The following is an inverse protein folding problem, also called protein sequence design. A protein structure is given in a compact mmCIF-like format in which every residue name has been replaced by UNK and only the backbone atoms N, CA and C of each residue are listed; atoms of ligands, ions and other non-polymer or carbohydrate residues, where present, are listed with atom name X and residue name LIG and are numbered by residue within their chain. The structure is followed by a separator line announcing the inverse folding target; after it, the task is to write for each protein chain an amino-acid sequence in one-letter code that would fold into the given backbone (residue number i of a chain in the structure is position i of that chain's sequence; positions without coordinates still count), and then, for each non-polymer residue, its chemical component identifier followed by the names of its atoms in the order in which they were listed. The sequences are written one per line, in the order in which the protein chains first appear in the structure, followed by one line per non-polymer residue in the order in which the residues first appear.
data_IF_419463413959
#
_entry.id   IF_419463413959
#
_cell.length_a   1.000
_cell.length_b   1.000
_cell.length_c   1.000
_cell.angle_alpha   90.00
_cell.angle_beta   90.00
_cell.angle_gamma   90.00
#
_symmetry.space_group_name_H-M   'P 1'
#
loop_
_entity.id
_entity.type
_entity.pdbx_description
1 polymer ?
#
# COMPACT_ATOMS: atom_id res chain seq x y z
N UNK A 1 -16.63 32.50 -8.40
CA UNK A 1 -15.22 31.67 -6.98
C UNK A 1 -16.27 30.45 -6.78
N UNK A 2 -16.25 29.90 -7.67
CA UNK A 2 -16.69 28.53 -7.45
C UNK A 2 -16.74 27.77 -6.22
N UNK A 3 -18.13 27.92 -5.57
CA UNK A 3 -18.44 27.10 -4.20
C UNK A 3 -17.85 25.91 -4.16
N UNK A 4 -16.42 25.49 -4.13
CA UNK A 4 -16.26 23.87 -3.74
C UNK A 4 -17.44 22.88 -2.97
N UNK A 5 -17.93 22.44 -3.52
CA UNK A 5 -19.29 21.84 -2.55
C UNK A 5 -18.87 21.14 -1.48
N UNK A 6 -19.26 21.26 -0.07
CA UNK A 6 -18.98 20.76 1.10
C UNK A 6 -19.04 19.19 0.55
N UNK A 7 -19.38 18.68 -0.07
CA UNK A 7 -20.04 17.28 -0.32
C UNK A 7 -18.75 16.79 -1.30
N UNK A 8 -17.94 17.44 -2.22
CA UNK A 8 -16.99 16.71 -2.85
C UNK A 8 -15.74 16.62 -1.95
N UNK A 9 -15.23 17.71 -1.14
CA UNK A 9 -14.35 18.05 -0.12
C UNK A 9 -14.52 16.65 1.19
N UNK A 10 -15.37 16.43 1.30
CA UNK A 10 -16.18 15.31 2.29
C UNK A 10 -15.98 13.76 1.65
N UNK A 11 -16.21 13.73 0.23
CA UNK A 11 -16.10 12.72 -0.30
C UNK A 11 -14.70 12.64 -1.14
N UNK A 12 -13.22 13.91 -1.35
CA UNK A 12 -12.23 13.40 -1.20
C UNK A 12 -11.54 13.13 0.03
N UNK A 13 -11.89 13.06 1.42
CA UNK A 13 -11.39 13.18 2.64
C UNK A 13 -11.67 11.76 3.17
N UNK A 14 -12.35 11.08 2.91
CA UNK A 14 -13.15 9.81 2.64
C UNK A 14 -12.06 9.05 1.89
N UNK A 15 -11.97 9.14 0.77
CA UNK A 15 -10.90 8.39 -0.36
C UNK A 15 -9.43 8.97 -0.08
N UNK A 16 -9.06 10.10 0.63
CA UNK A 16 -7.52 10.03 1.13
C UNK A 16 -7.55 8.97 2.10
N UNK A 17 -8.78 9.16 3.39
CA UNK A 17 -8.34 8.00 4.46
C UNK A 17 -8.58 6.35 4.21
N UNK A 18 -9.24 6.41 3.02
CA UNK A 18 -9.15 5.04 2.69
C UNK A 18 -7.78 4.58 1.84
N UNK A 19 -7.15 5.49 1.48
CA UNK A 19 -5.40 5.45 0.33
C UNK A 19 -4.90 5.78 1.68
N UNK A 20 -4.81 6.50 2.85
CA UNK A 20 -4.15 6.36 3.63
C UNK A 20 -3.83 5.01 4.59
N UNK A 21 -4.90 4.24 4.96
CA UNK A 21 -5.32 3.41 5.63
C UNK A 21 -5.19 2.26 4.78
N UNK A 22 -5.33 2.08 3.15
CA UNK A 22 -4.59 0.99 2.67
C UNK A 22 -3.44 0.77 2.61
N UNK A 23 -2.48 2.13 2.36
CA UNK A 23 -0.84 2.58 2.03
C UNK A 23 -0.12 1.86 3.48
N UNK A 24 -0.85 2.62 4.50
CA UNK A 24 -0.16 1.93 5.66
C UNK A 24 -0.36 0.48 5.97
N UNK A 25 -1.72 -0.10 5.84
CA UNK A 25 -1.89 -1.30 6.07
C UNK A 25 -0.92 -2.23 5.16
N UNK A 26 -0.66 -1.84 3.97
CA UNK A 26 0.12 -2.78 2.97
C UNK A 26 1.22 -2.87 3.52
N UNK A 27 1.83 -1.90 4.16
CA UNK A 27 3.26 -1.94 4.22
C UNK A 27 3.68 -2.70 5.98
N UNK A 28 2.58 -2.00 6.97
CA UNK A 28 2.48 -2.78 8.13
C UNK A 28 2.50 -4.46 7.87
N UNK A 29 1.57 -5.38 6.46
CA UNK A 29 1.40 -6.09 5.90
C UNK A 29 2.60 -6.61 5.64
N UNK A 30 3.53 -6.36 4.64
CA UNK A 30 4.75 -5.98 3.95
C UNK A 30 5.81 -6.54 5.04
N UNK A 31 5.67 -5.92 6.27
CA UNK A 31 6.90 -5.93 7.19
C UNK A 31 6.66 -7.16 7.75
N UNK A 32 4.96 -7.41 8.34
CA UNK A 32 4.87 -8.70 8.60
C UNK A 32 4.65 -10.05 8.30
N UNK A 33 4.63 -10.07 6.74
CA UNK A 33 4.84 -11.04 5.96
C UNK A 33 6.14 -11.51 6.26
N UNK A 34 5.69 -12.97 6.14
CA UNK A 34 6.98 -14.28 6.55
C UNK A 34 7.37 -14.43 5.31
N UNK A 35 9.03 -13.70 5.11
CA UNK A 35 9.85 -14.16 3.65
C UNK A 35 10.04 -15.89 3.23
N UNK A 36 10.01 -16.30 4.64
CA UNK A 36 10.45 -17.57 4.35
C UNK A 36 9.20 -18.84 4.11
N UNK A 37 8.04 -18.37 4.85
CA UNK A 37 7.45 -18.80 4.26
C UNK A 37 6.53 -18.65 2.80
N UNK A 38 6.36 -17.65 2.85
CA UNK A 38 6.31 -16.75 1.52
C UNK A 38 7.70 -17.67 -0.02
N UNK A 39 8.91 -17.53 0.41
CA UNK A 39 9.73 -18.42 -0.18
C UNK A 39 9.36 -19.59 -0.80
N UNK A 40 8.80 -20.46 0.85
CA UNK A 40 8.63 -21.67 0.41
C UNK A 40 7.24 -22.12 -0.17
N UNK A 41 6.47 -21.06 -0.29
CA UNK A 41 5.60 -21.19 -0.72
C UNK A 41 5.20 -21.23 -2.81
N UNK A 42 6.40 -20.35 -2.46
CA UNK A 42 6.46 -19.75 -4.29
C UNK A 42 7.54 -20.78 -4.84
N UNK A 43 8.34 -21.43 -3.73
CA UNK A 43 9.32 -22.50 -4.36
C UNK A 43 8.24 -23.89 -4.67
N UNK A 44 7.30 -23.71 -3.82
CA UNK A 44 6.44 -25.13 -3.99
C UNK A 44 5.12 -24.99 -5.36
N UNK A 45 5.30 -23.55 -6.03
CA UNK A 45 4.53 -23.50 -7.04
C UNK A 45 3.23 -22.93 -6.73
N UNK A 46 3.24 -22.13 -5.82
CA UNK A 46 2.30 -21.02 -5.85
C UNK A 46 2.69 -19.78 -6.58
N UNK A 47 2.04 -19.64 -7.98
CA UNK A 47 1.92 -18.21 -8.34
C UNK A 47 1.81 -17.18 -7.75
N UNK A 48 0.82 -16.94 -6.79
CA UNK A 48 0.41 -15.89 -5.88
C UNK A 48 1.84 -15.75 -4.83
N UNK A 49 2.23 -16.55 -4.66
CA UNK A 49 3.83 -16.80 -3.91
C UNK A 49 4.92 -16.11 -4.39
N UNK A 50 4.88 -16.48 -5.66
CA UNK A 50 5.85 -16.01 -6.63
C UNK A 50 6.05 -14.73 -6.60
N UNK A 51 4.91 -14.12 -7.27
CA UNK A 51 4.62 -12.41 -7.22
C UNK A 51 4.82 -11.80 -6.06
N UNK A 52 4.38 -12.11 -4.95
CA UNK A 52 4.64 -11.36 -3.45
C UNK A 52 5.68 -11.78 -3.31
N UNK A 53 6.63 -12.84 -3.35
CA UNK A 53 7.80 -12.86 -3.32
C UNK A 53 9.01 -11.77 -3.90
N UNK A 54 8.76 -11.69 -4.90
CA UNK A 54 9.14 -10.54 -6.24
C UNK A 54 8.79 -9.23 -5.50
N UNK A 55 7.78 -8.56 -5.16
CA UNK A 55 6.97 -7.54 -4.40
C UNK A 55 7.86 -7.38 -3.10
N UNK A 56 8.34 -8.25 -2.06
CA UNK A 56 8.65 -8.19 -1.26
C UNK A 56 10.36 -8.30 -1.03
N UNK A 57 10.93 -8.82 -2.46
CA UNK A 57 12.16 -8.23 -2.49
C UNK A 57 12.79 -6.38 -3.13
N UNK A 58 11.11 -5.58 -3.36
CA UNK A 58 11.54 -3.81 -3.24
C UNK A 58 10.32 -3.57 -2.06
N UNK A 59 10.85 -3.50 -0.88
CA UNK A 59 9.83 -2.80 -0.38
C UNK A 59 9.96 -1.11 -0.18
N UNK A 60 11.09 -0.83 -0.62
CA UNK A 60 11.81 0.23 -0.61
C UNK A 60 10.26 1.69 -1.66
N UNK A 61 10.25 0.68 -2.62
CA UNK A 61 9.43 1.45 -3.50
C UNK A 61 7.83 1.56 -3.20
N UNK A 62 7.53 0.76 -1.98
CA UNK A 62 6.21 0.73 -1.74
C UNK A 62 6.18 1.85 -0.68
N UNK A 63 7.20 1.53 0.22
CA UNK A 63 7.58 2.96 1.14
C UNK A 63 7.57 4.47 0.52
N UNK A 64 8.33 4.54 -0.61
CA UNK A 64 8.70 5.46 -1.23
C UNK A 64 7.16 5.77 -2.04
N UNK A 65 6.09 5.06 -2.33
CA UNK A 65 4.89 6.00 -2.70
C UNK A 65 3.99 6.00 -1.08
N UNK A 66 4.43 5.80 -0.26
CA UNK A 66 3.51 5.60 0.67
C UNK A 66 4.34 7.20 1.06
N UNK A 67 5.74 7.09 1.40
CA UNK A 67 5.74 8.61 1.93
C UNK A 67 5.99 9.89 1.18
N UNK A 68 5.67 9.54 -0.48
CA UNK A 68 5.33 10.62 -1.60
C UNK A 68 4.08 10.93 -1.32
N UNK A 69 2.92 9.92 -0.43
CA UNK A 69 1.71 10.19 -0.83
C UNK A 69 1.33 11.33 0.45
N UNK A 70 2.01 10.94 1.86
CA UNK A 70 2.40 11.44 2.83
C UNK A 70 2.71 12.88 2.50
N UNK A 71 3.63 12.60 2.09
CA UNK A 71 3.94 14.60 1.29
C UNK A 71 3.14 15.07 0.68
N UNK A 72 2.80 15.01 0.26
CA UNK A 72 1.87 15.46 -1.03
C UNK A 72 0.35 16.12 -0.18
N UNK A 73 0.03 15.01 0.86
CA UNK A 73 -1.26 15.58 1.56
C UNK A 73 -0.44 16.36 3.12
N UNK A 74 0.21 16.36 2.85
CA UNK A 74 1.11 17.46 4.37
C UNK A 74 1.95 18.71 3.63
#
# INVERSE_FOLDING_TARGET
MDDIHIGFLVGALVVLILLSGFFSGSETGLMTLNRYRMKHQADAGHGGARRAQELLKRPDRLIGVILLGNNFVN
#
